data_IF_747467630166
#
_entry.id   IF_747467630166
#
_cell.length_a   1.000
_cell.length_b   1.000
_cell.length_c   1.000
_cell.angle_alpha   90.00
_cell.angle_beta   90.00
_cell.angle_gamma   90.00
#
_symmetry.space_group_name_H-M   'P 1'
#
loop_
_entity.id
_entity.type
_entity.pdbx_description
1 polymer ?
#
# COMPACT_ATOMS: atom_id res chain seq x y z
N UNK A 1 73.87 -53.28 -64.58
CA UNK A 1 74.07 -51.53 -65.26
C UNK A 1 73.79 -50.60 -64.16
N UNK A 2 74.54 -49.51 -64.10
CA UNK A 2 74.70 -48.58 -63.63
C UNK A 2 73.32 -47.77 -63.19
N UNK A 3 73.40 -47.33 -61.82
CA UNK A 3 71.74 -46.76 -61.32
C UNK A 3 71.66 -45.60 -62.08
N UNK A 4 70.99 -45.35 -63.16
CA UNK A 4 70.41 -43.91 -63.57
C UNK A 4 69.67 -43.54 -63.13
N UNK A 5 69.77 -42.65 -62.10
CA UNK A 5 68.58 -41.95 -61.13
C UNK A 5 67.98 -40.79 -62.42
N UNK A 6 67.11 -40.81 -62.64
CA UNK A 6 66.14 -39.88 -63.88
C UNK A 6 66.24 -38.56 -62.60
N UNK A 7 66.78 -37.46 -63.59
CA UNK A 7 66.99 -36.19 -62.50
C UNK A 7 65.55 -35.60 -62.07
N UNK A 8 63.96 -35.66 -62.93
CA UNK A 8 62.89 -35.01 -62.13
C UNK A 8 61.82 -35.70 -62.79
N UNK A 9 60.84 -36.09 -62.33
CA UNK A 9 59.17 -36.94 -62.69
C UNK A 9 58.63 -35.84 -64.02
N UNK A 10 59.23 -34.77 -64.25
CA UNK A 10 58.23 -34.17 -65.17
C UNK A 10 58.54 -34.70 -66.60
N UNK A 11 59.94 -34.87 -66.54
CA UNK A 11 60.69 -35.57 -68.11
C UNK A 11 59.72 -36.94 -68.88
N UNK A 12 59.13 -37.08 -68.03
CA UNK A 12 58.35 -38.52 -68.26
C UNK A 12 56.82 -37.99 -69.35
N UNK A 13 57.03 -37.23 -70.38
CA UNK A 13 55.89 -37.18 -71.34
C UNK A 13 55.05 -37.80 -72.00
N UNK A 14 55.61 -39.16 -72.01
CA UNK A 14 54.63 -40.76 -72.07
C UNK A 14 55.61 -41.62 -71.44
N UNK A 15 54.49 -42.63 -71.21
CA UNK A 15 55.29 -43.58 -70.83
C UNK A 15 55.15 -44.93 -71.80
N UNK A 16 55.93 -45.63 -71.94
CA UNK A 16 55.97 -46.73 -72.94
C UNK A 16 55.41 -47.72 -72.51
N UNK A 17 54.95 -48.72 -73.12
CA UNK A 17 54.16 -50.08 -72.36
C UNK A 17 54.82 -51.26 -71.85
N UNK A 18 55.90 -50.86 -71.43
CA UNK A 18 56.81 -51.51 -70.50
C UNK A 18 57.56 -50.83 -69.12
N UNK A 19 57.28 -49.72 -69.37
CA UNK A 19 57.27 -49.17 -68.08
C UNK A 19 56.58 -49.09 -66.68
N UNK A 20 56.97 -49.51 -64.96
CA UNK A 20 56.67 -50.12 -64.44
C UNK A 20 56.50 -48.96 -63.21
N UNK A 21 55.91 -48.79 -62.81
CA UNK A 21 55.97 -47.32 -61.25
C UNK A 21 55.99 -48.34 -60.22
N UNK A 22 57.17 -48.64 -59.39
CA UNK A 22 56.96 -49.34 -58.23
C UNK A 22 57.02 -48.77 -57.33
N UNK A 23 55.58 -49.03 -56.90
CA UNK A 23 55.31 -48.68 -55.29
C UNK A 23 55.81 -49.53 -54.78
N UNK A 24 56.65 -49.32 -53.74
CA UNK A 24 56.68 -50.77 -52.69
C UNK A 24 55.59 -50.81 -52.00
N UNK A 25 54.82 -50.89 -51.96
CA UNK A 25 54.14 -51.60 -50.93
C UNK A 25 54.85 -51.93 -49.39
N UNK A 26 55.55 -51.40 -48.42
CA UNK A 26 55.95 -51.88 -47.26
C UNK A 26 54.79 -52.56 -46.00
N UNK A 27 53.56 -52.78 -46.61
CA UNK A 27 52.53 -53.16 -45.93
C UNK A 27 52.60 -54.98 -45.59
N UNK A 28 52.77 -55.90 -44.58
CA UNK A 28 53.36 -57.09 -44.84
C UNK A 28 51.80 -58.25 -44.71
N UNK A 29 51.12 -57.73 -45.39
CA UNK A 29 49.59 -58.58 -45.22
C UNK A 29 49.07 -58.82 -46.39
N UNK A 30 48.90 -59.77 -47.24
CA UNK A 30 48.60 -60.49 -48.36
C UNK A 30 47.20 -60.28 -48.32
N UNK A 31 46.52 -59.77 -49.11
CA UNK A 31 45.81 -60.09 -50.12
C UNK A 31 45.09 -58.98 -51.34
N UNK A 32 44.99 -58.73 -52.36
CA UNK A 32 43.59 -58.89 -53.15
C UNK A 32 44.28 -58.44 -55.24
N UNK A 33 43.80 -59.88 -55.42
CA UNK A 33 43.36 -59.85 -56.83
C UNK A 33 42.40 -59.04 -57.04
N UNK A 34 42.86 -57.91 -58.10
CA UNK A 34 41.26 -57.16 -58.57
C UNK A 34 41.75 -55.80 -59.32
N UNK A 35 42.90 -55.82 -59.92
CA UNK A 35 42.77 -54.86 -61.13
C UNK A 35 42.53 -53.68 -61.01
N UNK A 36 42.63 -52.62 -59.72
CA UNK A 36 42.83 -51.15 -60.20
C UNK A 36 43.53 -50.83 -58.60
N UNK A 37 45.12 -50.53 -59.69
CA UNK A 37 46.30 -50.04 -59.23
C UNK A 37 45.51 -48.60 -58.12
N UNK A 38 46.09 -49.14 -56.86
CA UNK A 38 45.90 -47.97 -55.74
C UNK A 38 46.83 -46.89 -55.76
N UNK A 39 47.07 -46.68 -56.63
CA UNK A 39 48.47 -45.08 -56.66
C UNK A 39 47.35 -44.17 -55.22
N UNK A 40 48.15 -43.80 -54.13
CA UNK A 40 47.76 -42.68 -53.74
C UNK A 40 47.91 -41.25 -54.14
N UNK A 41 47.10 -40.90 -55.09
CA UNK A 41 46.83 -39.92 -55.57
C UNK A 41 47.13 -38.58 -54.79
N UNK A 42 47.80 -37.64 -54.81
CA UNK A 42 47.55 -36.24 -54.01
C UNK A 42 46.53 -35.26 -53.66
N UNK A 43 45.63 -36.08 -55.35
CA UNK A 43 44.36 -35.40 -55.16
C UNK A 43 43.17 -35.90 -54.35
N UNK A 44 43.18 -37.19 -54.03
CA UNK A 44 42.48 -37.60 -52.73
C UNK A 44 42.81 -36.91 -51.90
N UNK A 45 43.23 -36.51 -50.86
CA UNK A 45 43.72 -35.91 -49.69
C UNK A 45 43.52 -34.94 -49.49
N UNK A 46 43.37 -33.90 -50.14
CA UNK A 46 42.90 -31.85 -50.04
C UNK A 46 42.81 -31.56 -51.24
N UNK A 47 42.26 -32.29 -52.43
CA UNK A 47 42.05 -31.33 -53.45
C UNK A 47 40.54 -29.93 -52.87
N UNK A 48 41.32 -28.38 -53.04
CA UNK A 48 40.75 -27.56 -53.25
C UNK A 48 38.99 -27.51 -52.65
N UNK A 49 39.03 -27.74 -51.32
CA UNK A 49 37.07 -27.85 -50.46
C UNK A 49 37.42 -25.77 -50.56
N UNK A 50 36.76 -24.49 -51.21
CA UNK A 50 36.22 -23.77 -50.92
C UNK A 50 36.20 -24.11 -49.30
N UNK A 51 36.26 -22.55 -49.26
CA UNK A 51 36.22 -22.67 -47.64
C UNK A 51 34.96 -22.96 -46.75
N UNK A 52 35.03 -23.95 -45.70
CA UNK A 52 34.46 -24.34 -44.64
C UNK A 52 34.80 -23.80 -43.27
N UNK A 53 34.37 -23.66 -42.56
CA UNK A 53 34.24 -23.05 -41.26
C UNK A 53 34.27 -24.56 -40.23
N UNK A 54 35.04 -24.20 -39.23
CA UNK A 54 35.63 -25.89 -38.48
C UNK A 54 35.61 -25.77 -37.06
N UNK A 55 35.61 -26.64 -36.39
CA UNK A 55 35.13 -26.68 -34.96
C UNK A 55 35.92 -27.07 -33.72
N UNK A 56 36.58 -26.78 -32.67
CA UNK A 56 37.03 -27.51 -31.50
C UNK A 56 36.96 -29.07 -31.12
N UNK A 57 37.91 -29.56 -31.80
CA UNK A 57 38.34 -31.04 -31.94
C UNK A 57 37.37 -31.75 -33.33
N UNK A 58 37.30 -30.62 -34.13
CA UNK A 58 37.43 -31.14 -35.50
C UNK A 58 38.08 -32.71 -35.48
N UNK A 59 37.16 -34.04 -35.79
CA UNK A 59 37.86 -34.61 -37.31
C UNK A 59 36.87 -35.39 -37.70
N UNK A 60 36.19 -34.16 -38.35
CA UNK A 60 34.97 -34.93 -39.56
C UNK A 60 35.57 -35.61 -40.33
N UNK A 61 34.88 -36.81 -40.38
CA UNK A 61 35.31 -38.10 -40.07
C UNK A 61 35.59 -39.10 -39.42
N UNK A 62 34.81 -39.88 -38.13
CA UNK A 62 34.90 -40.24 -36.65
C UNK A 62 34.48 -41.57 -37.68
N UNK A 63 35.05 -42.32 -37.93
CA UNK A 63 35.01 -43.89 -37.91
C UNK A 63 34.67 -44.63 -36.90
N UNK A 64 32.95 -44.35 -36.81
CA UNK A 64 32.28 -45.15 -35.71
C UNK A 64 32.56 -46.68 -36.33
N UNK A 65 33.54 -47.21 -36.77
CA UNK A 65 33.14 -48.54 -36.30
C UNK A 65 32.32 -49.70 -35.05
N UNK A 66 31.19 -49.23 -35.26
CA UNK A 66 30.95 -50.28 -34.20
C UNK A 66 31.47 -51.51 -34.44
N UNK A 67 31.22 -52.86 -33.19
CA UNK A 67 32.50 -53.90 -33.03
C UNK A 67 32.84 -54.42 -34.19
N UNK A 68 32.00 -54.83 -35.27
CA UNK A 68 32.74 -55.54 -36.40
C UNK A 68 32.92 -54.61 -37.49
N UNK A 69 33.61 -53.27 -37.56
CA UNK A 69 34.28 -52.60 -38.45
C UNK A 69 33.70 -52.03 -39.23
N UNK A 70 32.51 -52.18 -39.86
CA UNK A 70 32.08 -51.55 -40.93
C UNK A 70 31.47 -50.09 -40.60
N UNK A 71 31.95 -48.70 -41.72
CA UNK A 71 31.64 -47.49 -41.51
C UNK A 71 30.45 -47.14 -42.23
N UNK A 72 29.79 -46.47 -41.31
CA UNK A 72 28.41 -45.97 -42.43
C UNK A 72 28.93 -44.28 -42.19
N UNK A 73 27.97 -43.24 -42.96
CA UNK A 73 28.16 -42.11 -43.01
C UNK A 73 27.16 -41.22 -42.16
N UNK A 74 27.24 -40.18 -40.68
CA UNK A 74 26.52 -40.01 -39.75
C UNK A 74 26.26 -37.85 -40.45
N UNK A 75 25.28 -37.02 -40.29
CA UNK A 75 24.43 -36.26 -40.14
C UNK A 75 25.23 -35.23 -39.40
N UNK A 76 25.62 -34.43 -39.42
CA UNK A 76 25.99 -33.20 -37.97
C UNK A 76 24.31 -32.87 -37.25
N UNK A 77 23.46 -32.89 -38.14
CA UNK A 77 22.30 -32.98 -36.96
C UNK A 77 22.34 -33.87 -35.95
N UNK A 78 22.46 -35.17 -36.12
CA UNK A 78 22.28 -36.60 -35.22
C UNK A 78 23.68 -35.71 -34.06
N UNK A 79 24.41 -35.56 -34.18
CA UNK A 79 25.59 -34.95 -33.58
C UNK A 79 25.10 -33.73 -32.46
N UNK A 80 24.36 -32.82 -33.41
CA UNK A 80 24.00 -31.82 -32.65
C UNK A 80 22.69 -32.27 -31.27
N UNK A 81 22.00 -33.39 -32.46
CA UNK A 81 21.08 -33.80 -31.30
C UNK A 81 21.35 -34.81 -30.20
N UNK A 82 22.47 -35.20 -30.02
CA UNK A 82 23.41 -36.09 -28.78
C UNK A 82 23.68 -35.14 -28.21
N UNK A 83 24.28 -33.81 -28.33
CA UNK A 83 25.14 -32.80 -27.15
C UNK A 83 23.27 -31.77 -26.66
N UNK A 84 22.42 -32.14 -27.41
CA UNK A 84 21.45 -31.48 -26.98
C UNK A 84 21.00 -32.25 -25.81
N UNK A 85 19.79 -31.60 -24.90
CA UNK A 85 19.37 -31.98 -23.31
C UNK A 85 19.04 -31.24 -22.91
N UNK A 86 18.96 -31.55 -21.51
CA UNK A 86 18.49 -30.65 -20.99
C UNK A 86 19.57 -28.95 -20.47
N UNK A 87 19.00 -28.13 -20.78
CA UNK A 87 19.82 -26.73 -20.87
C UNK A 87 20.16 -26.33 -22.42
N UNK A 88 20.68 -27.47 -23.82
CA UNK A 88 20.87 -27.01 -24.56
C UNK A 88 19.53 -27.60 -25.69
N UNK A 89 19.29 -27.13 -26.65
CA UNK A 89 18.14 -27.10 -27.74
C UNK A 89 18.95 -27.05 -29.26
N UNK A 90 18.97 -28.66 -29.81
CA UNK A 90 19.47 -28.90 -31.60
C UNK A 90 18.17 -28.25 -32.00
N UNK A 91 18.84 -27.10 -33.58
CA UNK A 91 17.42 -26.76 -34.21
C UNK A 91 18.46 -26.51 -35.43
N UNK A 92 18.20 -27.12 -36.58
CA UNK A 92 18.70 -27.23 -38.07
C UNK A 92 20.41 -27.21 -37.66
N UNK A 93 20.85 -28.32 -37.02
CA UNK A 93 21.99 -28.23 -36.60
C UNK A 93 22.99 -27.42 -35.36
N UNK A 94 21.86 -26.59 -35.26
CA UNK A 94 22.48 -25.15 -34.19
C UNK A 94 22.17 -25.76 -32.89
N UNK A 95 23.20 -25.57 -31.85
CA UNK A 95 22.98 -25.69 -30.35
C UNK A 95 22.58 -24.20 -29.82
N UNK A 96 20.98 -24.06 -29.44
CA UNK A 96 21.14 -22.74 -28.64
C UNK A 96 20.86 -23.24 -26.88
N UNK A 97 21.08 -22.47 -26.68
CA UNK A 97 21.50 -21.99 -24.66
C UNK A 97 20.02 -22.13 -24.21
N UNK A 98 18.97 -23.11 -23.19
CA UNK A 98 18.33 -22.85 -22.38
C UNK A 98 18.77 -22.55 -21.05
N UNK A 99 18.08 -20.83 -20.93
CA UNK A 99 18.54 -20.41 -19.22
C UNK A 99 17.43 -20.70 -18.82
N UNK A 100 16.64 -21.85 -18.58
CA UNK A 100 15.58 -22.18 -17.83
C UNK A 100 15.88 -23.32 -16.86
N UNK A 101 16.86 -23.77 -16.49
CA UNK A 101 17.08 -24.72 -15.97
C UNK A 101 17.87 -24.76 -14.19
N UNK A 102 17.66 -25.70 -13.60
CA UNK A 102 17.87 -25.62 -11.97
C UNK A 102 19.63 -25.45 -11.69
N UNK A 103 20.15 -26.21 -13.16
CA UNK A 103 21.83 -26.01 -13.10
C UNK A 103 22.47 -24.96 -13.34
N UNK A 104 22.05 -23.92 -13.65
CA UNK A 104 22.44 -22.32 -13.90
C UNK A 104 22.90 -21.73 -12.63
N UNK A 105 23.57 -21.83 -11.79
CA UNK A 105 23.78 -21.55 -10.38
C UNK A 105 24.44 -19.91 -10.54
N UNK A 106 25.40 -19.17 -11.83
CA UNK A 106 25.48 -18.20 -11.82
C UNK A 106 25.06 -17.46 -13.50
N UNK A 107 24.44 -16.10 -13.57
CA UNK A 107 24.76 -15.51 -15.03
C UNK A 107 25.61 -14.24 -14.80
N UNK A 108 26.04 -13.77 -16.16
CA UNK A 108 26.54 -12.39 -15.95
C UNK A 108 25.95 -11.17 -16.11
N UNK A 109 26.20 -10.08 -16.19
CA UNK A 109 25.48 -9.08 -16.48
C UNK A 109 24.81 -8.88 -17.90
N UNK A 110 23.28 -8.94 -17.52
CA UNK A 110 22.68 -9.03 -18.91
C UNK A 110 22.35 -7.27 -19.13
N UNK A 111 22.97 -7.24 -20.16
CA UNK A 111 22.79 -5.87 -20.62
C UNK A 111 21.78 -5.34 -20.98
N UNK A 112 20.85 -6.44 -22.20
CA UNK A 112 20.13 -5.90 -22.59
C UNK A 112 19.15 -7.46 -22.82
N UNK A 113 17.40 -7.21 -23.38
CA UNK A 113 16.61 -8.56 -22.81
C UNK A 113 15.53 -7.80 -22.26
N UNK A 114 14.41 -9.16 -21.98
CA UNK A 114 13.52 -9.00 -21.26
C UNK A 114 13.17 -9.55 -20.02
N UNK A 115 13.73 -9.80 -18.35
CA UNK A 115 13.53 -10.24 -17.51
C UNK A 115 12.21 -11.21 -17.22
N UNK A 116 11.93 -12.03 -17.98
CA UNK A 116 10.93 -12.95 -18.05
C UNK A 116 9.85 -13.87 -16.44
N UNK A 117 11.58 -13.75 -15.54
CA UNK A 117 11.54 -14.55 -14.55
C UNK A 117 10.15 -13.49 -13.77
N UNK A 118 8.77 -13.71 -13.42
CA UNK A 118 7.88 -13.29 -13.12
C UNK A 118 8.11 -12.56 -11.10
N UNK A 119 8.96 -13.55 -10.80
CA UNK A 119 9.43 -12.91 -9.14
C UNK A 119 10.79 -13.53 -8.85
N UNK A 120 11.47 -12.22 -8.64
CA UNK A 120 12.88 -12.38 -8.18
C UNK A 120 12.52 -12.59 -6.63
N UNK A 121 13.07 -13.86 -6.08
CA UNK A 121 12.73 -13.40 -4.50
C UNK A 121 13.42 -13.24 -3.88
N UNK A 122 13.14 -12.64 -3.01
CA UNK A 122 13.70 -11.38 -2.06
C UNK A 122 15.11 -11.81 -1.16
N UNK A 123 15.42 -13.12 -1.14
CA UNK A 123 16.37 -13.68 -0.89
C UNK A 123 17.32 -13.80 -1.82
N UNK A 124 17.62 -12.92 -3.17
CA UNK A 124 18.30 -13.05 -3.85
C UNK A 124 18.36 -11.47 -4.33
N UNK A 125 18.12 -10.82 -4.16
CA UNK A 125 18.19 -9.14 -4.48
C UNK A 125 16.99 -8.54 -4.98
N UNK A 126 15.96 -9.63 -4.67
CA UNK A 126 14.44 -8.92 -5.93
C UNK A 126 13.70 -8.54 -5.11
N UNK A 127 12.56 -8.32 -5.16
CA UNK A 127 11.43 -7.43 -4.73
C UNK A 127 10.57 -8.80 -4.22
N UNK A 128 10.29 -10.09 -4.92
CA UNK A 128 9.03 -11.04 -4.46
C UNK A 128 8.19 -10.70 -5.49
N UNK A 129 8.01 -9.72 -6.42
CA UNK A 129 7.12 -8.91 -7.15
C UNK A 129 6.95 -8.96 -8.38
N UNK A 130 5.88 -8.64 -9.30
CA UNK A 130 5.53 -9.40 -10.24
C UNK A 130 5.31 -7.55 -11.36
N UNK A 131 5.61 -6.70 -10.29
CA UNK A 131 5.34 -4.99 -10.65
C UNK A 131 5.97 -4.41 -9.67
N UNK A 132 7.04 -3.19 -10.09
CA UNK A 132 7.71 -2.58 -8.94
C UNK A 132 6.17 -1.16 -8.57
N UNK A 133 5.60 -1.29 -9.12
CA UNK A 133 4.59 -0.02 -9.31
C UNK A 133 3.33 -0.63 -8.03
N UNK A 134 3.35 -2.12 -7.69
CA UNK A 134 2.36 -2.89 -7.00
C UNK A 134 2.67 -2.37 -5.41
N UNK A 135 3.67 -2.73 -5.13
CA UNK A 135 4.41 -2.40 -3.69
C UNK A 135 4.49 -1.02 -3.10
N UNK A 136 4.21 0.13 -4.32
CA UNK A 136 4.18 1.25 -4.27
C UNK A 136 3.07 1.78 -3.09
N UNK A 137 1.92 1.04 -3.36
CA UNK A 137 0.70 0.81 -2.78
C UNK A 137 0.30 0.08 -1.20
N UNK A 138 0.77 -1.07 -0.95
CA UNK A 138 0.37 -1.63 0.11
C UNK A 138 0.69 -1.09 1.46
N UNK A 139 1.61 -0.41 1.65
CA UNK A 139 2.14 0.15 3.20
C UNK A 139 1.39 1.46 3.22
N UNK A 140 0.37 1.99 2.86
CA UNK A 140 -0.14 3.37 2.50
C UNK A 140 -1.23 3.53 3.52
N UNK A 141 -0.79 3.72 4.64
CA UNK A 141 -2.14 4.23 5.75
C UNK A 141 -2.34 5.85 6.19
N UNK A 142 -2.17 6.51 4.78
CA UNK A 142 -1.57 7.77 4.91
C UNK A 142 -2.88 8.80 4.37
N UNK A 143 -3.45 9.29 4.80
CA UNK A 143 -4.22 10.03 4.63
C UNK A 143 -3.73 11.39 3.59
N UNK A 144 -4.07 11.59 2.42
CA UNK A 144 -3.83 12.67 1.37
C UNK A 144 -3.34 14.06 1.73
N UNK A 145 -4.57 14.94 1.81
CA UNK A 145 -4.55 16.12 2.74
C UNK A 145 -5.88 16.17 3.00
N UNK A 146 -6.24 16.77 4.20
CA UNK A 146 -7.42 16.90 5.31
C UNK A 146 -7.51 18.80 4.86
N UNK A 147 -7.94 19.54 4.56
CA UNK A 147 -8.66 20.75 4.19
C UNK A 147 -9.76 21.08 5.15
N UNK A 148 -9.53 22.50 5.72
CA UNK A 148 -10.23 22.47 6.47
C UNK A 148 -10.47 24.15 5.84
N UNK A 149 -11.83 25.07 5.26
CA UNK A 149 -11.55 26.30 4.94
C UNK A 149 -11.25 27.26 6.21
N UNK A 150 -10.35 28.30 5.34
CA UNK A 150 -9.52 29.09 6.03
C UNK A 150 -8.88 29.18 6.98
N UNK A 151 -8.23 27.86 6.94
CA UNK A 151 -6.68 26.69 7.92
C UNK A 151 -5.82 26.35 6.57
N UNK A 152 -4.44 26.41 6.76
CA UNK A 152 -4.11 25.41 6.26
C UNK A 152 -4.23 24.29 6.08
N UNK A 153 -3.57 23.10 5.25
CA UNK A 153 -4.49 21.93 4.64
C UNK A 153 -3.12 21.21 6.00
N UNK A 154 -4.12 20.12 6.41
CA UNK A 154 -3.02 19.30 6.72
C UNK A 154 -2.79 18.51 5.99
N UNK A 155 -1.13 17.21 5.58
CA UNK A 155 -0.97 17.10 4.20
C UNK A 155 -0.16 15.98 4.90
N UNK A 156 -0.36 14.76 4.12
CA UNK A 156 0.92 13.66 4.51
C UNK A 156 1.94 14.26 4.47
N UNK A 157 3.30 14.45 4.76
CA UNK A 157 4.07 14.44 4.65
C UNK A 157 4.89 13.21 4.01
N UNK A 158 5.18 11.84 4.30
CA UNK A 158 5.90 10.99 3.93
C UNK A 158 4.89 9.49 3.80
N UNK A 159 5.03 8.00 3.70
CA UNK A 159 4.75 6.79 3.45
C UNK A 159 3.80 6.41 4.56
N UNK A 160 4.38 7.18 6.12
CA UNK A 160 3.82 6.23 6.94
C UNK A 160 3.76 7.75 8.30
N UNK A 161 2.77 8.24 7.54
CA UNK A 161 2.38 9.50 8.50
C UNK A 161 1.18 9.40 9.14
N UNK A 162 1.74 9.99 10.77
CA UNK A 162 0.26 9.97 11.48
C UNK A 162 -0.74 11.48 11.64
N UNK A 163 -1.75 11.20 11.66
CA UNK A 163 -2.66 12.09 11.85
C UNK A 163 -2.79 12.43 13.08
N UNK A 164 -2.49 13.52 14.20
CA UNK A 164 -2.32 13.76 15.52
C UNK A 164 -3.70 14.77 15.53
N UNK A 165 -4.58 14.17 16.73
CA UNK A 165 -5.92 15.56 16.91
C UNK A 165 -5.85 16.07 18.17
N UNK A 166 -5.63 16.99 18.58
CA UNK A 166 -5.54 17.95 19.47
C UNK A 166 -7.23 18.23 20.18
N UNK A 167 -7.58 17.81 21.31
CA UNK A 167 -8.48 18.69 22.07
C UNK A 167 -8.14 20.10 22.67
N UNK A 168 -9.51 21.10 21.81
CA UNK A 168 -8.96 22.24 21.86
C UNK A 168 -10.16 22.11 23.39
N UNK A 169 -10.23 23.89 23.83
CA UNK A 169 -10.96 24.02 24.89
C UNK A 169 -12.55 23.85 24.62
N UNK A 170 -13.31 23.07 25.63
CA UNK A 170 -14.39 22.61 25.89
C UNK A 170 -14.62 21.88 24.54
N UNK A 171 -13.65 20.86 24.13
CA UNK A 171 -13.84 19.65 23.08
C UNK A 171 -13.07 18.84 23.96
N UNK A 172 -13.42 17.59 23.88
CA UNK A 172 -13.03 16.11 24.31
C UNK A 172 -13.04 15.35 23.24
N UNK A 173 -11.58 14.82 23.03
CA UNK A 173 -11.03 14.05 22.00
C UNK A 173 -11.04 12.51 22.63
N UNK A 174 -11.84 11.67 22.33
CA UNK A 174 -11.11 10.08 22.80
C UNK A 174 -11.40 8.87 21.49
N UNK A 175 -10.37 7.92 21.32
CA UNK A 175 -10.29 7.58 20.50
C UNK A 175 -10.53 5.26 21.25
N UNK A 176 -10.82 4.81 20.33
CA UNK A 176 -10.79 3.50 20.64
C UNK A 176 -10.59 2.55 19.27
N UNK A 177 -9.42 2.01 19.85
CA UNK A 177 -8.57 1.31 18.93
C UNK A 177 -9.01 0.13 18.18
N UNK A 178 -10.14 -0.56 19.56
CA UNK A 178 -10.47 -1.79 18.94
C UNK A 178 -11.78 -1.84 18.02
N UNK A 179 -12.18 -0.64 18.07
CA UNK A 179 -13.09 -0.03 17.09
C UNK A 179 -13.14 0.54 15.54
N UNK A 180 -11.23 1.20 15.94
CA UNK A 180 -10.93 1.98 14.82
C UNK A 180 -11.71 3.71 14.83
N UNK A 181 -12.19 3.83 16.39
CA UNK A 181 -13.13 5.32 16.48
C UNK A 181 -12.34 6.62 16.88
N UNK A 182 -12.50 7.69 16.16
CA UNK A 182 -12.18 8.79 17.12
C UNK A 182 -13.83 9.49 17.06
N UNK A 183 -13.99 9.59 18.39
CA UNK A 183 -15.25 10.53 18.88
C UNK A 183 -14.54 12.00 19.26
N UNK A 184 -15.26 12.78 18.92
CA UNK A 184 -14.87 14.26 19.04
C UNK A 184 -16.45 14.87 19.73
N UNK A 185 -16.47 15.28 20.97
CA UNK A 185 -17.63 15.74 21.79
C UNK A 185 -17.05 17.15 22.21
N UNK A 186 -18.37 17.68 21.89
CA UNK A 186 -18.10 18.63 22.78
C UNK A 186 -18.84 19.50 24.34
N UNK A 187 -18.44 19.72 25.04
CA UNK A 187 -19.17 20.28 26.18
C UNK A 187 -19.97 21.42 25.71
N UNK A 188 -20.82 21.26 25.84
CA UNK A 188 -21.92 22.53 24.89
C UNK A 188 -21.48 23.29 26.20
N UNK A 189 -21.06 24.76 25.39
CA UNK A 189 -21.88 25.83 26.78
C UNK A 189 -23.28 25.47 27.01
N UNK A 190 -23.54 25.80 28.83
CA UNK A 190 -25.09 25.37 29.25
C UNK A 190 -25.54 26.05 28.51
N UNK A 191 -26.51 25.64 27.22
CA UNK A 191 -27.60 25.96 26.56
C UNK A 191 -28.51 25.78 27.63
N UNK A 192 -29.60 27.17 27.68
CA UNK A 192 -30.23 27.33 28.26
C UNK A 192 -31.65 26.52 28.06
N UNK A 193 -32.25 25.84 29.01
CA UNK A 193 -33.29 25.44 28.53
C UNK A 193 -34.90 26.64 28.34
N UNK A 194 -35.13 26.46 27.23
CA UNK A 194 -36.35 27.31 27.57
C UNK A 194 -37.53 26.48 27.44
N UNK A 195 -38.77 27.00 29.03
CA UNK A 195 -39.82 26.17 29.05
C UNK A 195 -40.97 27.78 29.57
N UNK A 196 -41.64 27.37 29.07
CA UNK A 196 -43.51 28.42 29.17
C UNK A 196 -43.80 28.37 30.79
N UNK A 197 -43.60 29.48 30.93
CA UNK A 197 -44.70 29.57 31.93
C UNK A 197 -46.27 29.16 32.33
N UNK A 198 -45.81 28.53 33.27
CA UNK A 198 -47.41 27.66 32.99
C UNK A 198 -48.45 28.46 34.89
N UNK A 199 -49.37 28.28 35.05
CA UNK A 199 -50.26 28.71 35.71
C UNK A 199 -50.68 27.26 37.08
N UNK A 200 -49.13 27.11 37.29
CA UNK A 200 -49.28 26.09 38.68
C UNK A 200 -47.60 26.35 38.92
N UNK A 201 -47.98 25.90 40.19
CA UNK A 201 -46.35 25.93 41.17
C UNK A 201 -45.26 25.33 40.65
N UNK A 202 -44.61 25.84 40.46
CA UNK A 202 -43.29 25.18 39.90
C UNK A 202 -41.76 25.12 40.45
N UNK A 203 -41.17 23.89 40.45
CA UNK A 203 -39.62 24.04 41.15
C UNK A 203 -38.84 24.06 40.28
N UNK A 204 -38.34 25.27 39.69
CA UNK A 204 -37.42 25.71 38.34
C UNK A 204 -36.28 24.18 38.63
N UNK A 205 -35.82 24.66 37.14
CA UNK A 205 -34.78 23.96 36.86
C UNK A 205 -33.28 25.06 36.27
N UNK A 206 -32.34 24.66 36.81
CA UNK A 206 -30.77 25.01 36.69
C UNK A 206 -30.76 24.97 34.99
N UNK A 207 -30.17 26.34 35.09
CA UNK A 207 -29.82 26.82 33.57
C UNK A 207 -31.29 26.38 32.03
N UNK A 208 -32.20 27.53 33.13
CA UNK A 208 -33.73 27.41 32.26
C UNK A 208 -34.22 29.08 32.36
N UNK A 209 -34.34 29.37 31.45
CA UNK A 209 -35.36 30.26 30.99
C UNK A 209 -36.71 30.05 31.14
N UNK A 210 -37.78 30.67 32.00
CA UNK A 210 -39.38 30.73 32.07
C UNK A 210 -39.40 32.10 31.40
N UNK A 211 -40.38 31.56 30.03
CA UNK A 211 -40.82 32.79 29.42
C UNK A 211 -42.14 32.36 28.72
N UNK A 212 -43.23 33.49 29.43
CA UNK A 212 -44.45 33.61 28.83
C UNK A 212 -45.36 34.24 29.41
N UNK A 213 -46.45 34.37 29.37
CA UNK A 213 -47.81 34.99 29.74
C UNK A 213 -48.14 34.53 31.40
N UNK A 214 -47.99 35.83 31.95
CA UNK A 214 -49.22 35.64 33.81
C UNK A 214 -50.51 35.62 33.77
N UNK A 215 -51.05 36.47 32.29
CA UNK A 215 -52.01 36.69 32.47
C UNK A 215 -52.94 35.67 32.46
N UNK A 216 -54.46 35.63 33.22
CA UNK A 216 -55.01 34.75 33.27
C UNK A 216 -54.66 33.48 34.55
N UNK A 217 -53.89 33.89 35.02
CA UNK A 217 -53.70 32.63 36.23
C UNK A 217 -54.86 32.80 37.15
N UNK A 218 -55.10 31.42 37.66
CA UNK A 218 -56.12 31.34 38.54
C UNK A 218 -56.06 31.84 40.29
N UNK A 219 -54.47 31.98 40.58
CA UNK A 219 -54.10 32.11 41.90
C UNK A 219 -52.65 32.52 41.69
N UNK A 220 -52.20 33.45 43.10
CA UNK A 220 -50.05 33.65 43.01
C UNK A 220 -50.28 32.22 42.70
N UNK A 221 -48.66 32.05 41.74
CA UNK A 221 -48.24 31.05 41.68
C UNK A 221 -46.66 31.12 42.00
N UNK A 222 -45.91 29.96 43.02
CA UNK A 222 -44.83 30.33 43.41
C UNK A 222 -44.07 29.27 42.40
N UNK A 223 -42.75 29.66 42.14
CA UNK A 223 -41.90 29.30 41.38
C UNK A 223 -40.52 29.24 42.76
N UNK A 224 -40.31 28.25 42.70
CA UNK A 224 -38.70 27.96 43.95
C UNK A 224 -37.67 27.34 42.90
N UNK A 225 -36.65 28.03 43.84
CA UNK A 225 -35.59 27.61 43.17
C UNK A 225 -35.24 26.52 43.29
N UNK A 226 -34.24 25.55 42.48
CA UNK A 226 -34.08 24.38 42.64
C UNK A 226 -32.72 23.86 43.81
N UNK A 227 -33.57 22.98 44.42
CA UNK A 227 -32.70 22.51 45.92
C UNK A 227 -31.33 22.30 45.33
N UNK A 228 -31.00 21.78 44.37
CA UNK A 228 -29.80 21.71 43.96
C UNK A 228 -29.14 22.65 42.57
N UNK A 229 -28.09 23.14 42.96
CA UNK A 229 -26.80 23.97 41.89
C UNK A 229 -25.95 23.85 41.98
N UNK A 230 -25.02 24.18 40.94
CA UNK A 230 -23.55 24.36 40.78
C UNK A 230 -23.35 26.31 40.52
N UNK A 231 -21.78 26.43 41.42
CA UNK A 231 -21.79 27.61 41.35
C UNK A 231 -21.54 28.46 39.79
N UNK A 232 -22.35 29.24 39.48
CA UNK A 232 -22.76 29.74 38.38
C UNK A 232 -23.54 29.23 37.23
N UNK A 233 -24.43 28.41 38.10
CA UNK A 233 -26.10 28.05 37.24
C UNK A 233 -26.93 29.38 36.92
N UNK A 234 -27.67 29.25 36.49
CA UNK A 234 -28.64 30.63 36.06
C UNK A 234 -29.83 30.06 36.33
N UNK A 235 -31.15 30.93 36.25
CA UNK A 235 -32.06 30.90 36.26
C UNK A 235 -32.96 32.39 35.66
N UNK A 236 -33.41 32.23 34.32
CA UNK A 236 -34.50 33.45 33.82
C UNK A 236 -36.18 33.39 33.92
N UNK A 237 -36.27 34.47 34.72
CA UNK A 237 -37.62 34.30 34.32
C UNK A 237 -38.02 36.10 33.63
N UNK A 238 -38.78 35.86 32.39
CA UNK A 238 -39.64 37.09 31.69
C UNK A 238 -40.81 36.65 31.64
N UNK A 239 -41.77 37.95 31.76
CA UNK A 239 -43.22 37.92 31.91
C UNK A 239 -43.57 38.65 30.25
N UNK A 240 -43.74 38.05 29.57
CA UNK A 240 -44.60 38.65 28.49
C UNK A 240 -45.78 39.22 28.15
N UNK A 241 -46.82 38.79 29.63
CA UNK A 241 -47.61 39.47 29.58
C UNK A 241 -48.33 39.33 31.15
N UNK A 242 -48.37 40.68 31.96
CA UNK A 242 -48.48 40.97 33.29
C UNK A 242 -49.97 40.10 33.71
N UNK A 243 -50.38 40.39 35.23
CA UNK A 243 -51.88 39.87 34.93
C UNK A 243 -51.65 40.86 36.59
N UNK A 244 -53.40 41.41 36.82
CA UNK A 244 -53.20 41.95 37.62
C UNK A 244 -54.30 41.84 39.26
N UNK A 245 -54.34 40.67 38.74
CA UNK A 245 -55.07 39.73 40.38
C UNK A 245 -54.16 39.08 41.26
N UNK A 246 -52.45 38.64 40.54
CA UNK A 246 -52.41 37.28 40.61
C UNK A 246 -51.00 37.46 40.22
N UNK A 247 -49.95 37.63 41.14
CA UNK A 247 -48.50 37.32 40.45
C UNK A 247 -47.90 35.94 40.82
N UNK A 248 -46.85 35.92 39.73
CA UNK A 248 -45.09 35.01 40.41
C UNK A 248 -44.92 35.27 41.22
N UNK A 249 -44.77 34.28 42.10
CA UNK A 249 -44.08 34.76 43.20
C UNK A 249 -42.70 33.97 43.21
N UNK A 250 -41.43 34.37 43.10
CA UNK A 250 -40.07 33.11 42.98
C UNK A 250 -39.75 33.55 44.71
N UNK A 251 -39.57 32.14 44.89
CA UNK A 251 -39.13 31.70 46.19
C UNK A 251 -37.84 30.83 46.51
N UNK A 252 -36.96 30.77 47.38
CA UNK A 252 -36.00 29.56 47.61
C UNK A 252 -36.18 28.95 48.38
N UNK A 253 -35.78 27.52 47.70
CA UNK A 253 -36.30 25.92 48.27
C UNK A 253 -35.85 26.22 50.15
N UNK A 254 -36.46 25.58 50.29
CA UNK A 254 -36.12 25.37 51.85
C UNK A 254 -34.90 25.06 52.47
N UNK A 255 -33.81 26.44 52.68
CA UNK A 255 -32.67 26.46 53.21
C UNK A 255 -31.89 27.42 52.38
N UNK A 256 -32.41 27.22 51.27
CA UNK A 256 -31.43 28.54 49.77
C UNK A 256 -31.77 30.16 50.43
N UNK A 257 -31.33 30.74 49.79
CA UNK A 257 -31.00 32.22 49.43
C UNK A 257 -30.97 33.33 48.64
N UNK A 258 -32.07 33.84 48.47
CA UNK A 258 -31.80 34.92 47.39
C UNK A 258 -31.67 36.07 47.90
N UNK A 259 -30.55 36.58 47.65
CA UNK A 259 -29.28 37.92 48.02
C UNK A 259 -29.83 38.97 46.68
N UNK A 260 -30.26 40.74 47.45
CA UNK A 260 -30.48 41.41 46.66
C UNK A 260 -32.18 41.53 46.45
N UNK A 261 -32.68 40.82 47.54
CA UNK A 261 -33.94 40.95 48.29
C UNK A 261 -34.18 41.84 49.07
N UNK A 262 -34.81 43.20 49.19
CA UNK A 262 -34.63 44.36 49.93
C UNK A 262 -35.03 43.37 51.55
N UNK A 263 -34.22 43.93 52.25
CA UNK A 263 -34.33 44.04 53.72
C UNK A 263 -35.41 44.47 54.87
N UNK A 264 -36.76 43.81 54.30
CA UNK A 264 -37.44 45.03 55.14
C UNK A 264 -39.13 44.08 54.66
N UNK A 265 -38.99 43.11 56.21
CA UNK A 265 -40.41 42.78 56.77
C UNK A 265 -41.35 42.34 56.31
N UNK A 266 -41.80 42.04 54.92
CA UNK A 266 -42.92 41.14 54.46
C UNK A 266 -42.41 39.73 54.98
N UNK A 267 -43.53 39.47 55.56
CA UNK A 267 -43.69 37.96 55.97
C UNK A 267 -43.68 36.81 55.15
N UNK A 268 -44.04 37.28 53.71
CA UNK A 268 -43.86 36.60 52.26
C UNK A 268 -42.86 36.32 51.68
N UNK A 269 -41.68 37.04 51.90
CA UNK A 269 -40.10 36.40 51.64
C UNK A 269 -39.42 36.18 49.81
N UNK A 270 -40.45 36.50 48.73
CA UNK A 270 -40.56 35.82 47.56
C UNK A 270 -40.40 37.31 46.68
N UNK A 271 -39.42 37.38 46.07
CA UNK A 271 -39.64 38.31 44.41
C UNK A 271 -41.02 37.86 43.31
N UNK A 272 -41.75 39.12 43.41
CA UNK A 272 -42.81 38.82 42.59
C UNK A 272 -42.51 39.72 41.09
N UNK A 273 -43.16 39.19 39.82
CA UNK A 273 -43.26 39.41 39.00
C UNK A 273 -45.15 39.26 38.02
N UNK A 274 -45.12 40.60 38.01
CA UNK A 274 -47.07 40.60 37.63
C UNK A 274 -47.36 41.77 36.41
N UNK A 275 -45.97 42.02 36.31
CA UNK A 275 -46.48 43.38 35.29
C UNK A 275 -45.85 43.24 33.40
N UNK A 276 -46.37 43.36 32.85
CA UNK A 276 -45.80 42.79 31.05
C UNK A 276 -44.54 43.57 30.73
N UNK A 277 -43.79 42.51 30.34
CA UNK A 277 -41.98 43.06 29.90
C UNK A 277 -41.29 42.71 31.89
N UNK A 278 -41.75 42.41 32.54
CA UNK A 278 -40.53 42.44 33.74
C UNK A 278 -39.94 41.25 33.87
N UNK A 279 -38.57 40.89 34.08
CA UNK A 279 -37.57 39.78 33.92
C UNK A 279 -36.51 40.08 34.58
N UNK A 280 -36.35 38.83 35.36
CA UNK A 280 -35.39 38.51 36.41
C UNK A 280 -34.45 37.41 36.04
N UNK A 281 -33.23 37.68 36.63
CA UNK A 281 -31.99 36.83 36.48
C UNK A 281 -31.35 36.56 37.86
N UNK A 282 -31.69 35.41 38.14
CA UNK A 282 -31.25 34.77 39.39
C UNK A 282 -29.64 33.73 38.95
N UNK A 283 -28.59 33.85 39.82
CA UNK A 283 -27.25 33.37 39.63
C UNK A 283 -27.05 32.24 40.73
N UNK A 284 -26.77 31.24 40.84
CA UNK A 284 -25.88 30.62 41.85
C UNK A 284 -24.59 30.76 42.10
N UNK A 285 -24.52 31.39 43.44
CA UNK A 285 -23.28 31.92 43.69
C UNK A 285 -22.46 30.76 45.07
N UNK A 286 -23.16 30.32 45.53
CA UNK A 286 -22.57 28.99 46.73
C UNK A 286 -23.38 27.83 46.45
N UNK A 287 -23.27 26.62 46.05
CA UNK A 287 -23.52 25.45 45.47
C UNK A 287 -24.42 25.09 46.62
N UNK A 288 -26.13 24.77 45.96
CA UNK A 288 -27.04 24.08 46.80
C UNK A 288 -27.52 25.39 47.46
N UNK A 289 -27.06 26.36 47.60
CA UNK A 289 -27.62 27.41 48.74
C UNK A 289 -28.03 28.71 48.59
N UNK A 290 -26.80 29.35 47.83
CA UNK A 290 -27.15 30.81 47.82
C UNK A 290 -27.78 30.93 46.08
N UNK A 291 -28.72 31.80 45.86
CA UNK A 291 -28.68 32.84 44.70
C UNK A 291 -28.51 33.86 45.05
N UNK A 292 -28.29 34.71 43.93
CA UNK A 292 -28.25 36.17 43.97
C UNK A 292 -28.96 36.34 42.55
N UNK A 293 -29.81 38.03 43.26
CA UNK A 293 -30.37 38.77 42.24
C UNK A 293 -28.96 39.33 40.90
N UNK A 294 -29.02 38.55 39.78
CA UNK A 294 -28.02 39.17 38.97
C UNK A 294 -28.29 40.87 37.91
N UNK A 295 -29.82 40.41 37.92
CA UNK A 295 -30.89 41.81 37.09
C UNK A 295 -32.14 41.50 37.44
N UNK A 296 -32.57 42.81 37.57
CA UNK A 296 -34.16 43.17 37.88
C UNK A 296 -34.37 44.15 37.32
N UNK A 297 -35.45 44.06 36.14
CA UNK A 297 -36.10 44.53 35.08
C UNK A 297 -37.11 45.16 35.24
N UNK A 298 -37.38 45.23 36.93
CA UNK A 298 -38.46 46.34 36.93
C UNK A 298 -38.21 47.83 37.48
#
# INVERSE_FOLDING_TARGET
MADTRLPALTAITALDAADVLYAVDVSTTTDHASGSSRYITWGNCMTGAPEAAIANGDYILFLDGGATGTHSKEAVHDLATLFAGTGLTATSSVLAVNASQTQITAVGTIATGVWQGTTVAAGYGGTGLTSISTLLNSNNNIFKTIAVSGQDNVVADSATDTLTLAAGANVTITTTAGSDTVTIASAGGSSLTYTAISDANVTMAVNTVYFGSTAGFGATRTYTTPGTCAVGDVIEIAVTTGDNSYDLAIEAATSDIISGHGTGTDTSGSLRLFITGEYIKLRCVVANSTWIVDHDGR
#
